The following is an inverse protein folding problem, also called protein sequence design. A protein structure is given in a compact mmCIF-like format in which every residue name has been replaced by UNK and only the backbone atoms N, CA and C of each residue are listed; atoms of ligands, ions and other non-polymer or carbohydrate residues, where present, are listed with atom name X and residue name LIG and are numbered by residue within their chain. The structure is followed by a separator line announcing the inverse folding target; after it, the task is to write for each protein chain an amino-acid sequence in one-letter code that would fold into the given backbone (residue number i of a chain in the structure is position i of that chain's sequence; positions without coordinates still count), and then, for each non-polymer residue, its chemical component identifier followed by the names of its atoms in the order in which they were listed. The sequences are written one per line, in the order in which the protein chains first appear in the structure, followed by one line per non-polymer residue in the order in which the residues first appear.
data_IF_849185414807
#
_entry.id   IF_849185414807
#
_cell.length_a   1.000
_cell.length_b   1.000
_cell.length_c   1.000
_cell.angle_alpha   90.00
_cell.angle_beta   90.00
_cell.angle_gamma   90.00
#
_symmetry.space_group_name_H-M   'P 1'
#
loop_
_entity.id
_entity.type
_entity.pdbx_description
1 polymer ?
#
# COMPACT_ATOMS: atom_id res chain seq x y z
N UNK A 1 12.53 7.05 10.13
CA UNK A 1 12.25 6.79 8.71
C UNK A 1 11.30 6.87 8.21
N UNK A 2 10.50 6.82 7.01
CA UNK A 2 9.75 7.36 6.17
C UNK A 2 8.74 6.54 5.31
N UNK A 3 7.34 6.36 5.50
CA UNK A 3 6.60 4.95 5.06
C UNK A 3 5.48 6.06 3.68
N UNK A 4 5.33 5.33 3.07
CA UNK A 4 4.33 6.05 1.87
C UNK A 4 3.31 4.52 2.15
N UNK A 5 2.08 4.83 2.12
CA UNK A 5 0.33 4.28 1.98
C UNK A 5 0.23 4.30 0.80
N UNK A 6 0.41 3.18 -0.23
CA UNK A 6 0.10 3.11 -1.26
C UNK A 6 -0.80 1.89 -2.32
N UNK A 7 -2.03 2.20 -2.90
CA UNK A 7 -2.76 1.37 -3.48
C UNK A 7 -2.30 0.43 -4.53
N UNK A 8 -3.22 -1.01 -4.32
CA UNK A 8 -2.29 -1.68 -5.82
C UNK A 8 -3.12 -2.10 -7.17
N UNK A 9 -3.70 -0.72 -7.60
CA UNK A 9 -4.23 -0.93 -8.53
C UNK A 9 -3.53 -0.72 -9.51
N UNK A 10 -3.13 -1.96 -10.76
CA UNK A 10 -2.76 -1.49 -12.03
C UNK A 10 -3.55 -0.15 -12.67
N UNK A 11 -4.57 0.45 -12.13
CA UNK A 11 -4.91 1.83 -12.66
C UNK A 11 -4.12 2.96 -12.43
N UNK A 12 -2.88 2.88 -11.64
CA UNK A 12 -2.10 3.59 -11.52
C UNK A 12 -1.35 3.95 -12.99
N UNK A 13 -1.47 2.79 -13.25
CA UNK A 13 -0.10 2.83 -15.01
C UNK A 13 -1.28 3.44 -15.93
N UNK A 14 -0.22 4.44 -16.48
CA UNK A 14 -1.22 5.48 -17.42
C UNK A 14 -1.71 4.51 -18.98
N UNK A 15 -0.87 3.67 -19.25
CA UNK A 15 -1.25 2.94 -20.66
C UNK A 15 -2.63 2.05 -20.50
N UNK A 16 -3.05 1.96 -18.82
CA UNK A 16 -3.93 0.63 -18.64
C UNK A 16 -5.55 1.73 -17.89
N UNK A 17 -5.23 2.62 -17.63
CA UNK A 17 -6.61 4.05 -17.21
C UNK A 17 -7.33 4.05 -18.30
N UNK A 18 -7.57 3.04 -19.02
CA UNK A 18 -8.09 3.28 -20.76
C UNK A 18 -9.86 4.45 -19.80
N UNK A 19 -10.07 5.28 -20.28
CA UNK A 19 -11.75 5.81 -20.14
C UNK A 19 -12.09 6.42 -19.21
N UNK A 20 -10.94 6.40 -17.91
CA UNK A 20 -11.39 7.12 -16.22
C UNK A 20 -9.80 7.93 -16.00
N UNK A 21 -9.35 9.04 -17.07
CA UNK A 21 -7.71 9.98 -16.81
C UNK A 21 -7.79 10.69 -15.65
N UNK A 22 -9.45 11.73 -15.36
CA UNK A 22 -8.99 12.45 -14.39
C UNK A 22 -9.06 11.84 -12.43
N UNK A 23 -9.60 11.38 -12.41
CA UNK A 23 -9.62 10.75 -10.90
C UNK A 23 -8.66 9.63 -10.39
N UNK A 24 -7.81 8.53 -11.66
CA UNK A 24 -6.70 7.94 -11.62
C UNK A 24 -5.39 8.62 -11.82
N UNK A 25 -5.64 10.01 -12.92
CA UNK A 25 -4.36 11.24 -12.62
C UNK A 25 -4.42 11.60 -11.54
N UNK A 26 -5.30 11.92 -10.86
CA UNK A 26 -5.01 12.65 -9.43
C UNK A 26 -4.28 11.30 -8.35
N UNK A 27 -4.91 10.60 -8.40
CA UNK A 27 -4.10 9.14 -7.69
C UNK A 27 -2.76 8.51 -7.88
N UNK A 28 -2.49 8.69 -9.40
CA UNK A 28 -1.28 8.19 -9.89
C UNK A 28 -0.49 9.07 -9.32
N UNK A 29 -0.85 10.53 -9.57
CA UNK A 29 0.13 11.65 -9.25
C UNK A 29 0.35 11.80 -7.87
N UNK A 30 -0.45 11.38 -6.66
CA UNK A 30 -0.31 10.96 -5.37
C UNK A 30 0.56 10.39 -5.34
N UNK A 31 0.52 8.74 -5.99
CA UNK A 31 1.19 7.92 -5.59
C UNK A 31 2.88 7.98 -6.04
N UNK A 32 3.15 8.41 -6.99
CA UNK A 32 4.46 8.96 -7.71
C UNK A 32 4.88 10.46 -6.70
N UNK A 33 4.61 11.16 -6.38
CA UNK A 33 4.65 11.90 -5.25
C UNK A 33 5.07 11.45 -4.04
N UNK A 34 4.37 10.60 -2.99
CA UNK A 34 4.57 9.97 -2.16
C UNK A 34 5.72 9.27 -2.12
N UNK A 35 6.13 8.39 -3.15
CA UNK A 35 7.11 7.68 -3.56
C UNK A 35 8.87 8.61 -3.66
N UNK A 36 8.48 9.96 -4.39
CA UNK A 36 9.47 10.61 -4.44
C UNK A 36 9.70 11.29 -3.11
N UNK A 37 8.85 12.11 -2.11
CA UNK A 37 9.49 12.58 -1.17
C UNK A 37 9.95 11.29 -0.28
N UNK A 38 9.43 10.05 -0.01
CA UNK A 38 9.99 9.21 1.25
C UNK A 38 10.85 8.63 0.71
N UNK A 39 11.33 8.16 -0.66
CA UNK A 39 12.64 7.88 -1.09
C UNK A 39 14.22 8.65 -1.29
N UNK A 40 13.29 10.12 -0.88
CA UNK A 40 14.19 11.46 -1.86
C UNK A 40 15.83 11.07 -1.25
N UNK A 41 16.07 10.66 0.24
CA UNK A 41 17.18 10.58 0.97
C UNK A 41 17.20 9.34 1.70
N UNK A 42 16.22 7.94 0.97
CA UNK A 42 16.47 7.07 1.45
C UNK A 42 17.56 6.24 1.29
N UNK A 43 18.45 5.29 2.06
CA UNK A 43 19.61 4.83 1.77
C UNK A 43 19.42 3.01 1.44
N UNK A 44 18.07 2.63 1.78
CA UNK A 44 17.34 1.39 2.12
C UNK A 44 15.55 1.35 2.46
N UNK A 45 15.19 0.76 0.99
CA UNK A 45 14.18 0.95 0.69
C UNK A 45 13.38 -0.40 0.58
N UNK A 46 12.06 -0.56 1.67
CA UNK A 46 11.36 -1.56 1.68
C UNK A 46 10.52 -1.50 0.72
N UNK A 47 9.56 -2.83 0.40
CA UNK A 47 8.38 -2.74 -0.11
C UNK A 47 7.81 -3.66 0.70
N UNK A 48 6.89 -3.48 1.33
CA UNK A 48 6.16 -4.21 2.55
C UNK A 48 4.47 -5.07 1.77
N UNK A 49 4.54 -6.36 1.73
CA UNK A 49 3.04 -6.61 1.04
C UNK A 49 2.54 -7.32 2.17
N UNK A 50 0.85 -7.59 1.89
CA UNK A 50 0.74 -9.20 2.76
C UNK A 50 1.33 -10.10 2.43
N UNK A 51 1.32 -10.97 3.45
CA UNK A 51 1.75 -12.97 3.12
C UNK A 51 3.14 -12.62 3.59
N UNK A 52 3.84 -13.58 2.65
CA UNK A 52 5.22 -13.87 2.50
C UNK A 52 5.86 -13.29 1.40
N UNK A 53 7.01 -12.68 1.71
CA UNK A 53 7.99 -12.10 0.62
C UNK A 53 9.51 -12.09 1.83
N UNK A 54 10.63 -12.33 0.58
CA UNK A 54 12.35 -12.20 1.17
C UNK A 54 13.08 -11.86 0.26
N UNK A 55 12.68 -11.40 -0.71
CA UNK A 55 13.67 -11.03 -1.83
C UNK A 55 13.72 -9.39 -2.53
N UNK A 56 15.26 -9.60 -3.28
CA UNK A 56 15.45 -8.53 -4.02
C UNK A 56 14.34 -7.64 -5.77
N UNK A 57 13.39 -7.00 -5.17
CA UNK A 57 12.82 -6.56 -6.26
C UNK A 57 14.34 -6.22 -7.59
N UNK A 58 14.21 -6.90 -8.53
CA UNK A 58 15.43 -7.13 -9.72
C UNK A 58 14.61 -7.13 -10.95
N UNK A 59 13.71 -7.72 -10.63
CA UNK A 59 12.38 -7.33 -12.27
C UNK A 59 10.87 -7.22 -11.53
N UNK A 60 10.08 -7.01 -12.52
CA UNK A 60 8.35 -7.48 -12.31
C UNK A 60 7.71 -7.11 -13.71
N UNK A 61 6.54 -7.78 -13.56
CA UNK A 61 6.01 -7.80 -14.53
C UNK A 61 4.44 -7.95 -14.65
N UNK A 62 3.65 -7.23 -15.13
CA UNK A 62 2.07 -7.76 -15.19
C UNK A 62 1.44 -8.70 -15.70
N UNK A 63 2.27 -10.09 -16.72
CA UNK A 63 1.98 -10.55 -17.46
C UNK A 63 1.16 -11.49 -16.85
N UNK A 64 1.46 -12.24 -15.29
CA UNK A 64 0.68 -12.32 -14.82
C UNK A 64 -0.80 -12.59 -14.71
N UNK A 65 -1.53 -11.43 -15.03
CA UNK A 65 -2.55 -10.85 -15.17
C UNK A 65 -3.03 -10.43 -16.48
N UNK A 66 -1.96 -11.11 -17.40
CA UNK A 66 -2.55 -11.13 -19.31
C UNK A 66 -2.03 -9.39 -19.60
N UNK A 67 -1.91 -8.54 -18.79
CA UNK A 67 -1.17 -6.83 -18.99
C UNK A 67 0.23 -6.87 -19.54
N UNK A 68 0.87 -6.61 -20.85
CA UNK A 68 2.25 -6.89 -21.09
C UNK A 68 3.09 -5.73 -20.72
N UNK A 69 3.04 -5.20 -19.91
CA UNK A 69 4.20 -4.09 -18.95
C UNK A 69 4.82 -4.72 -18.17
N UNK A 70 6.00 -4.14 -17.68
CA UNK A 70 7.49 -4.57 -17.01
C UNK A 70 8.24 -5.61 -17.73
N UNK A 71 9.15 -6.01 -17.04
CA UNK A 71 10.38 -6.93 -17.68
C UNK A 71 10.28 -7.80 -16.36
N UNK A 72 11.16 -9.21 -17.06
CA UNK A 72 11.69 -10.53 -16.76
C UNK A 72 10.30 -11.47 -15.95
N UNK A 73 10.14 -11.95 -14.52
CA UNK A 73 8.86 -12.91 -14.08
C UNK A 73 7.77 -12.27 -13.40
N UNK A 74 6.53 -12.64 -14.25
CA UNK A 74 5.54 -12.41 -13.56
C UNK A 74 5.76 -12.07 -11.49
N UNK A 75 4.95 -10.87 -10.87
CA UNK A 75 4.92 -10.92 -9.68
C UNK A 75 4.04 -10.35 -9.50
N UNK A 76 3.31 -10.75 -8.12
CA UNK A 76 1.92 -10.54 -7.51
C UNK A 76 1.90 -8.62 -7.38
N UNK A 77 0.68 -8.50 -7.38
CA UNK A 77 -0.15 -7.39 -7.65
C UNK A 77 0.62 -6.24 -7.30
N UNK A 78 1.21 -6.48 -5.84
CA UNK A 78 1.48 -4.85 -4.83
C UNK A 78 3.10 -5.21 -4.84
N UNK A 79 3.61 -6.00 -5.49
CA UNK A 79 5.08 -6.43 -6.28
C UNK A 79 5.09 -5.70 -7.19
N UNK A 80 4.65 -5.61 -8.05
CA UNK A 80 4.87 -5.16 -9.46
C UNK A 80 4.34 -3.49 -9.67
N UNK A 81 3.49 -3.24 -8.89
CA UNK A 81 3.46 -2.19 -8.88
C UNK A 81 3.68 -1.19 -7.78
N UNK A 82 4.76 -1.52 -6.91
CA UNK A 82 5.98 -0.90 -6.26
C UNK A 82 6.85 -0.77 -7.17
N UNK A 83 6.99 -1.96 -7.93
CA UNK A 83 8.17 -1.65 -9.22
C UNK A 83 8.34 -1.32 -9.78
N UNK A 84 6.99 -0.48 -10.33
CA UNK A 84 6.29 0.50 -11.48
C UNK A 84 6.87 1.92 -10.93
N UNK A 85 5.92 1.89 -9.33
CA UNK A 85 6.42 3.01 -8.85
C UNK A 85 7.92 3.85 -8.52
N UNK A 86 8.53 2.21 -8.01
CA UNK A 86 10.33 2.64 -7.57
C UNK A 86 10.92 3.02 -9.11
N UNK A 87 10.21 2.88 -10.08
CA UNK A 87 10.99 3.32 -11.15
C UNK A 87 12.71 2.99 -11.62
N UNK A 88 12.88 1.32 -11.43
CA UNK A 88 14.45 1.27 -11.34
C UNK A 88 15.22 1.31 -10.21
N UNK A 89 14.92 2.37 -9.07
CA UNK A 89 15.38 2.11 -7.66
C UNK A 89 15.26 0.71 -6.92
N UNK A 90 16.12 0.67 -6.56
CA UNK A 90 16.56 -0.92 -5.53
C UNK A 90 16.11 -0.66 -4.41
N UNK A 91 14.68 -1.71 -4.42
CA UNK A 91 13.77 -2.37 -3.02
C UNK A 91 14.39 -3.84 -3.60
N UNK A 92 13.89 -3.87 -1.37
CA UNK A 92 13.47 -5.33 -0.79
C UNK A 92 12.31 -5.58 -0.83
N UNK A 93 11.10 -6.33 -0.99
CA UNK A 93 9.96 -6.87 -0.78
C UNK A 93 10.32 -7.74 0.30
N UNK A 94 9.30 -7.33 1.16
CA UNK A 94 9.58 -7.86 2.54
C UNK A 94 7.44 -8.56 2.81
N UNK A 95 7.31 -9.94 3.50
CA UNK A 95 6.37 -10.07 3.53
C UNK A 95 5.87 -10.10 5.17
N UNK A 96 4.58 -9.53 5.32
CA UNK A 96 4.22 -9.83 6.82
C UNK A 96 4.45 -10.25 7.87
N UNK A 97 4.88 -11.75 7.10
CA UNK A 97 5.54 -13.02 7.97
C UNK A 97 7.04 -12.41 8.38
N UNK A 98 7.59 -11.45 8.04
CA UNK A 98 9.21 -11.50 8.30
C UNK A 98 9.42 -10.19 8.60
N UNK A 99 8.15 -9.02 8.34
CA UNK A 99 8.39 -7.89 8.76
C UNK A 99 8.96 -7.34 9.98
N UNK A 100 8.49 -8.07 11.16
CA UNK A 100 8.77 -7.56 12.31
C UNK A 100 10.24 -8.02 12.80
N UNK A 101 11.45 -9.05 11.78
CA UNK A 101 12.55 -9.12 12.02
C UNK A 101 13.20 -7.95 10.98
N UNK A 102 13.23 -7.45 10.40
CA UNK A 102 13.78 -6.71 9.02
C UNK A 102 13.50 -5.86 8.15
N UNK A 103 12.07 -5.43 8.91
CA UNK A 103 11.48 -3.96 8.42
C UNK A 103 12.54 -2.56 9.52
N UNK A 104 13.10 -3.23 10.18
CA UNK A 104 14.01 -2.31 11.02
C UNK A 104 14.85 -1.73 9.84
N UNK A 105 15.83 -2.43 8.86
CA UNK A 105 16.95 -2.35 8.61
C UNK A 105 17.24 -1.54 6.95
N UNK A 106 15.53 -0.52 7.16
CA UNK A 106 15.22 0.20 6.59
C UNK A 106 14.74 1.30 6.94
N UNK A 107 15.01 2.50 5.56
CA UNK A 107 14.71 3.97 6.56
C UNK A 107 13.34 4.58 5.11
N UNK A 108 12.97 3.90 4.56
CA UNK A 108 11.68 4.30 3.74
C UNK A 108 11.00 2.54 3.27
N UNK A 109 9.91 2.93 3.76
CA UNK A 109 9.11 1.81 3.56
C UNK A 109 7.60 2.33 2.44
N UNK A 110 6.92 1.30 1.82
CA UNK A 110 6.28 1.51 0.60
C UNK A 110 5.50 0.19 1.16
N UNK A 111 4.14 0.89 1.90
CA UNK A 111 3.72 0.00 2.50
C UNK A 111 2.12 -0.22 1.46
N UNK A 112 2.22 -1.59 0.92
CA UNK A 112 1.03 -1.80 -0.06
C UNK A 112 0.09 -2.56 -0.07
N UNK A 113 -1.17 -2.27 -0.49
CA UNK A 113 -2.70 -2.68 -0.25
C UNK A 113 -3.86 -1.06 -0.17
N UNK A 114 -4.87 -1.78 -0.61
CA UNK A 114 -5.84 -1.39 -1.06
C UNK A 114 -7.07 -1.37 0.28
N UNK A 115 -8.37 -0.50 0.79
CA UNK A 115 -8.86 -0.73 1.28
C UNK A 115 -10.32 -2.23 0.35
N UNK A 116 -11.60 -1.40 1.27
CA UNK A 116 -12.39 -2.84 0.56
C UNK A 116 -12.50 -2.51 -1.03
N UNK A 117 -12.92 -4.05 -1.28
CA UNK A 117 -13.17 -3.92 -3.00
C UNK A 117 -14.83 -3.98 -2.99
N UNK A 118 -15.77 -3.62 -2.20
CA UNK A 118 -17.02 -3.54 -1.67
C UNK A 118 -17.93 -2.47 -1.08
N UNK A 119 -17.67 -1.51 -1.75
CA UNK A 119 -18.43 -0.06 -0.83
C UNK A 119 -19.40 -0.12 -1.66
N UNK A 120 -19.69 -0.33 -3.26
CA UNK A 120 -20.95 0.10 -3.86
C UNK A 120 -21.60 -1.24 -4.93
N UNK A 121 -22.60 -0.98 -5.42
CA UNK A 121 -23.33 -2.37 -5.79
C UNK A 121 -22.57 -3.07 -7.12
N UNK A 122 -21.68 -1.97 -7.91
CA UNK A 122 -20.72 -2.03 -9.06
C UNK A 122 -19.04 -2.25 -8.97
N UNK A 123 -19.18 -2.85 -7.41
CA UNK A 123 -18.12 -2.93 -6.60
C UNK A 123 -17.33 -4.62 -7.22
N UNK A 124 -16.09 -4.73 -7.19
CA UNK A 124 -15.95 -6.00 -7.92
C UNK A 124 -16.17 -7.25 -6.94
N UNK A 125 -16.68 -6.66 -5.55
CA UNK A 125 -16.90 -8.34 -4.44
C UNK A 125 -18.75 -7.65 -4.32
N UNK A 126 -19.47 -6.95 -5.23
CA UNK A 126 -20.59 -6.55 -4.63
C UNK A 126 -20.57 -5.07 -3.07
N UNK A 127 -21.63 -5.06 -3.22
CA UNK A 127 -22.05 -4.48 -1.62
C UNK A 127 -22.02 -4.67 -0.69
N UNK A 128 -21.31 -4.55 0.25
CA UNK A 128 -21.31 -4.90 1.69
C UNK A 128 -21.38 -3.79 2.58
N UNK A 129 -22.30 -3.72 3.03
CA UNK A 129 -22.70 -2.75 4.06
C UNK A 129 -21.53 -2.16 5.27
N UNK A 130 -20.90 -3.28 5.48
CA UNK A 130 -19.62 -3.21 6.71
C UNK A 130 -18.18 -2.30 6.09
N UNK A 131 -18.42 -2.71 4.40
CA UNK A 131 -17.43 -1.84 4.11
C UNK A 131 -16.40 -0.73 3.94
N UNK A 132 -17.81 0.13 3.92
CA UNK A 132 -17.59 1.51 4.20
C UNK A 132 -17.26 1.95 5.17
N UNK A 133 -17.76 1.55 6.73
CA UNK A 133 -17.42 1.95 7.89
C UNK A 133 -15.84 0.91 8.20
N UNK A 134 -15.42 -0.05 8.14
CA UNK A 134 -14.10 -0.59 7.90
C UNK A 134 -12.98 0.05 7.09
N UNK A 135 -13.03 0.78 6.51
CA UNK A 135 -12.21 1.52 5.54
C UNK A 135 -12.25 2.82 6.18
N UNK A 136 -13.67 3.54 6.50
CA UNK A 136 -13.03 4.91 6.94
C UNK A 136 -12.27 5.24 8.21
N UNK A 137 -12.99 3.88 9.45
CA UNK A 137 -12.03 3.76 10.25
C UNK A 137 -10.82 3.55 10.40
N UNK A 138 -10.14 2.60 9.44
CA UNK A 138 -8.72 2.46 9.00
C UNK A 138 -7.94 3.79 8.31
N UNK A 139 -8.97 4.57 7.03
CA UNK A 139 -8.41 5.94 7.07
C UNK A 139 -8.37 6.78 7.74
N UNK A 140 -9.31 6.96 8.92
CA UNK A 140 -9.53 8.04 9.84
C UNK A 140 -8.04 7.30 10.48
N UNK A 141 -7.64 6.33 10.93
CA UNK A 141 -6.45 5.83 11.96
C UNK A 141 -5.32 6.32 11.53
N UNK A 142 -4.92 5.68 9.99
CA UNK A 142 -4.06 6.27 8.85
C UNK A 142 -3.95 8.01 9.26
N UNK A 143 -4.84 8.41 8.80
CA UNK A 143 -4.52 10.34 8.78
C UNK A 143 -4.31 10.61 10.23
N UNK A 144 -4.98 10.07 11.58
CA UNK A 144 -4.60 10.57 12.84
C UNK A 144 -3.61 9.67 13.24
N UNK A 145 -2.44 9.09 12.49
CA UNK A 145 -1.60 8.08 13.22
C UNK A 145 -1.68 7.30 14.28
N UNK A 146 -3.25 7.29 14.76
CA UNK A 146 -3.59 5.97 15.55
C UNK A 146 -2.87 4.83 15.56
N UNK A 147 -1.79 4.28 15.94
CA UNK A 147 -1.39 3.35 15.98
C UNK A 147 -2.09 2.02 16.49
N UNK A 148 -2.91 2.50 17.83
CA UNK A 148 -3.35 1.56 18.45
C UNK A 148 -4.66 0.98 17.80
N UNK A 149 -5.31 2.18 17.27
CA UNK A 149 -6.53 1.30 16.29
C UNK A 149 -5.74 0.42 15.06
N UNK A 150 -5.25 0.65 14.50
CA UNK A 150 -4.54 0.33 13.77
C UNK A 150 -3.82 -1.61 13.91
N UNK A 151 -3.18 -1.39 14.92
CA UNK A 151 -3.03 -2.61 15.41
C UNK A 151 -3.88 -3.50 15.84
N UNK A 152 -5.15 -2.73 16.35
CA UNK A 152 -6.77 -3.71 16.64
C UNK A 152 -7.18 -3.82 15.65
N UNK A 153 -6.89 -3.46 14.15
CA UNK A 153 -7.77 -3.90 13.03
C UNK A 153 -8.27 -5.65 13.52
N UNK A 154 -9.40 -5.46 12.65
CA UNK A 154 -10.11 -6.97 12.41
C UNK A 154 -9.84 -7.43 11.12
N UNK A 155 -8.65 -7.87 11.11
CA UNK A 155 -8.33 -8.71 9.59
C UNK A 155 -9.14 -9.96 9.03
N UNK A 156 -10.18 -11.03 9.60
CA UNK A 156 -11.17 -11.01 9.09
C UNK A 156 -11.81 -10.21 8.91
N UNK A 157 -12.48 -9.25 9.17
CA UNK A 157 -13.63 -8.31 8.96
C UNK A 157 -13.05 -7.60 7.55
N UNK A 158 -12.04 -7.33 7.75
CA UNK A 158 -11.23 -6.77 6.72
C UNK A 158 -11.69 -7.55 4.87
N UNK A 159 -10.40 -8.82 5.47
CA UNK A 159 -10.78 -9.91 4.68
C UNK A 159 -11.80 -10.15 3.57
N UNK A 160 -13.04 -10.30 4.20
CA UNK A 160 -14.09 -10.55 3.94
C UNK A 160 -14.77 -9.16 3.36
N UNK A 161 -14.50 -8.35 3.47
CA UNK A 161 -14.52 -7.25 2.40
C UNK A 161 -13.63 -7.22 1.40
N UNK A 162 -12.85 -7.64 1.11
CA UNK A 162 -11.76 -7.93 0.01
C UNK A 162 -10.56 -6.92 0.51
N UNK A 163 -10.14 -6.25 1.63
CA UNK A 163 -9.36 -5.61 1.70
C UNK A 163 -8.16 -5.87 2.15
N UNK A 164 -7.01 -5.65 1.07
CA UNK A 164 -5.84 -6.03 1.34
C UNK A 164 -4.31 -5.87 1.94
N UNK A 165 -5.09 -4.36 2.38
CA UNK A 165 -4.22 -3.41 3.01
C UNK A 165 -4.12 -4.08 4.42
N UNK A 166 -4.89 -3.84 4.94
CA UNK A 166 -5.33 -3.71 6.71
C UNK A 166 -4.21 -4.67 7.12
N UNK A 167 -3.09 -5.85 6.64
CA UNK A 167 -2.19 -6.98 7.03
C UNK A 167 -1.46 -6.08 7.52
N UNK A 168 -1.24 -5.33 6.30
CA UNK A 168 -0.03 -4.62 6.33
C UNK A 168 0.24 -3.53 6.78
N UNK A 169 -0.78 -2.63 7.10
CA UNK A 169 -1.05 -1.39 8.58
C UNK A 169 -1.22 -2.00 9.35
N UNK A 170 -1.46 -3.21 9.94
CA UNK A 170 -1.79 -3.38 11.29
C UNK A 170 -0.38 -4.35 11.51
N UNK A 171 0.85 -4.83 10.83
CA UNK A 171 1.94 -4.97 10.56
C UNK A 171 2.70 -3.94 11.24
N UNK A 172 2.62 -2.79 9.94
CA UNK A 172 3.15 -1.47 10.32
C UNK A 172 3.01 -0.82 11.76
N UNK A 173 2.06 -0.81 12.00
CA UNK A 173 1.95 -0.08 13.21
C UNK A 173 2.04 -1.02 14.72
N UNK A 174 2.43 -2.05 14.56
CA UNK A 174 3.06 -3.11 15.10
C UNK A 174 4.91 -2.48 15.71
N UNK A 175 5.18 -2.28 14.63
CA UNK A 175 6.66 -1.69 14.25
C UNK A 175 7.13 -0.46 14.81
N UNK A 176 6.07 0.14 15.19
CA UNK A 176 6.31 2.23 15.12
C UNK A 176 5.99 2.26 16.39
N UNK A 177 7.03 3.17 16.97
CA UNK A 177 6.87 3.66 18.57
C UNK A 177 6.14 5.35 18.72
N UNK A 178 6.24 6.00 17.27
CA UNK A 178 6.35 7.15 16.87
C UNK A 178 6.01 8.05 16.02
N UNK A 179 4.55 8.63 15.55
CA UNK A 179 4.65 9.28 14.00
C UNK A 179 5.21 10.54 14.06
N UNK A 180 6.18 11.12 13.77
CA UNK A 180 6.10 12.73 13.66
C UNK A 180 5.33 13.56 13.21
N UNK A 181 4.67 13.13 12.13
CA UNK A 181 3.81 13.54 10.95
C UNK A 181 3.05 12.64 10.23
N UNK A 182 1.49 12.59 10.01
CA UNK A 182 0.87 12.40 8.95
C UNK A 182 0.18 12.76 7.89
N UNK A 183 0.22 12.75 6.59
CA UNK A 183 -0.18 13.75 5.80
C UNK A 183 -0.91 12.02 4.38
N UNK A 184 -2.26 12.12 4.27
CA UNK A 184 -2.97 11.84 3.39
C UNK A 184 -3.03 12.87 1.90
N UNK A 185 -2.43 12.52 0.87
CA UNK A 185 -2.40 13.18 -0.31
C UNK A 185 -3.40 12.58 -1.21
N UNK A 186 -4.32 11.23 -1.12
CA UNK A 186 -5.09 11.07 -1.71
C UNK A 186 -6.42 10.09 -1.27
N UNK A 187 -7.50 10.01 -1.52
CA UNK A 187 -8.14 8.77 -1.22
C UNK A 187 -9.63 9.04 -2.52
N UNK A 188 -9.70 7.69 -2.93
CA UNK A 188 -11.16 7.69 -3.69
C UNK A 188 -11.67 6.08 -4.14
N UNK A 189 -12.12 5.89 -4.19
CA UNK A 189 -13.27 4.78 -4.37
C UNK A 189 -13.95 4.83 -5.67
N UNK A 190 -13.30 5.06 -7.14
CA UNK A 190 -14.36 5.25 -8.46
C UNK A 190 -15.05 3.94 -9.24
N UNK A 191 -14.26 2.75 -7.98
CA UNK A 191 -14.60 1.79 -8.75
C UNK A 191 -15.44 0.54 -7.43
N UNK A 192 -15.37 1.46 -6.49
CA UNK A 192 -16.33 0.89 -5.13
C UNK A 192 -15.26 0.10 -4.45
N UNK A 193 -13.37 0.50 -4.92
CA UNK A 193 -12.41 0.09 -4.56
C UNK A 193 -11.77 1.27 -3.70
N UNK A 194 -11.85 1.11 -1.95
CA UNK A 194 -10.83 2.23 -1.79
C UNK A 194 -9.30 2.53 -1.73
N UNK A 195 -9.24 3.12 -2.98
CA UNK A 195 -7.76 3.52 -2.92
C UNK A 195 -7.51 5.24 -2.26
N UNK A 196 -5.75 4.61 -1.05
CA UNK A 196 -5.60 5.79 -0.44
C UNK A 196 -4.39 6.50 -0.44
N UNK A 197 -3.60 7.35 -1.26
CA UNK A 197 -2.19 7.16 -0.72
C UNK A 197 -1.83 8.18 0.49
N UNK A 198 -0.97 7.79 1.35
CA UNK A 198 -0.20 8.60 2.82
C UNK A 198 1.19 8.53 2.48
N UNK A 199 1.55 9.56 3.38
CA UNK A 199 2.91 9.50 4.01
C UNK A 199 2.98 9.81 5.38
N UNK A 200 4.05 8.99 6.17
CA UNK A 200 4.06 9.20 7.39
C UNK A 200 5.92 9.19 7.58
N UNK A 201 5.83 10.15 8.87
CA UNK A 201 7.57 10.49 9.54
C UNK A 201 7.51 9.85 10.65
N UNK A 202 7.94 8.72 11.03
CA UNK A 202 7.92 7.91 11.96
C UNK A 202 9.03 7.55 12.74
N UNK A 203 8.84 6.99 13.77
CA UNK A 203 10.30 5.94 14.28
C UNK A 203 9.69 4.66 14.71
N UNK A 204 10.85 3.60 14.55
CA UNK A 204 10.62 2.20 14.46
C UNK A 204 10.48 2.13 16.72
N UNK A 205 10.00 1.29 16.40
CA UNK A 205 9.87 0.76 17.88
C UNK A 205 11.23 -0.01 18.26
N UNK A 206 12.08 0.13 19.43
CA UNK A 206 13.55 -0.79 19.93
C UNK A 206 13.07 -2.21 19.54
N UNK A 207 14.28 -2.55 19.17
CA UNK A 207 13.72 -4.12 18.73
C UNK A 207 13.69 -5.09 20.24
N UNK A 208 12.57 -6.06 20.51
CA UNK A 208 12.72 -6.42 21.46
C UNK A 208 14.02 -7.93 21.34
#
# INVERSE_FOLDING_TARGET
MSVAFLPTTPLLIPDLATGAAGELGALRSAATAAVADVCSHATAIAVLVPGSADLALTTWSLRGFGIDVGHGEPAPLPVAIAGWLLDGRPAHVLGTDVAGRRLHDYDAVLAMGDGSAARTDKAPLHLDPQAAALDDAALAAIRSADLDTLRGLDLPAHDAVGATGPRVWKTLAGLITDVESSTVLSTTDPYGVLYLVATWRARWADPA
#
